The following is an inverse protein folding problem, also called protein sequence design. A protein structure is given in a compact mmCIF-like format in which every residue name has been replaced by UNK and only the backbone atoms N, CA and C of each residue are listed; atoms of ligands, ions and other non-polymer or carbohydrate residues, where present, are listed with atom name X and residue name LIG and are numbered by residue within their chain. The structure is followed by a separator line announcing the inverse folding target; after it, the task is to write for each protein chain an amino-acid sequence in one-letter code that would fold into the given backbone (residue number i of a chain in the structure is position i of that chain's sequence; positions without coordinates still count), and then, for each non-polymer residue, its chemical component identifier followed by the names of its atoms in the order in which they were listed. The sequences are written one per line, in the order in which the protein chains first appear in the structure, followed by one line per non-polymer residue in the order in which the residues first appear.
data_IF_491259220643
#
_entry.id   IF_491259220643
#
_cell.length_a   1.000
_cell.length_b   1.000
_cell.length_c   1.000
_cell.angle_alpha   90.00
_cell.angle_beta   90.00
_cell.angle_gamma   90.00
#
_symmetry.space_group_name_H-M   'P 1'
#
loop_
_entity.id
_entity.type
_entity.pdbx_description
1 polymer ?
#
# COMPACT_ATOMS: atom_id res chain seq x y z
N UNK A 1 10.96 -5.45 47.96
CA UNK A 1 11.98 -5.65 46.73
C UNK A 1 11.57 -6.50 46.22
N UNK A 2 10.37 -6.24 45.30
CA UNK A 2 11.12 -6.06 43.53
C UNK A 2 11.92 -6.61 42.70
N UNK A 3 11.41 -7.50 42.00
CA UNK A 3 10.69 -6.64 40.52
C UNK A 3 9.55 -7.88 39.99
N UNK A 4 8.42 -7.08 40.04
CA UNK A 4 7.24 -7.72 38.87
C UNK A 4 8.05 -7.37 37.48
N UNK A 5 8.34 -8.17 36.50
CA UNK A 5 8.82 -7.85 35.25
C UNK A 5 7.63 -8.22 34.57
N UNK A 6 6.25 -6.72 34.35
CA UNK A 6 4.99 -7.11 33.34
C UNK A 6 5.83 -6.84 32.09
N UNK A 7 5.83 -7.67 31.43
CA UNK A 7 6.35 -7.77 29.71
C UNK A 7 5.07 -6.88 29.15
N UNK A 8 4.72 -5.97 29.24
CA UNK A 8 3.37 -5.50 28.01
C UNK A 8 4.11 -5.88 26.90
N UNK A 9 3.48 -6.76 25.89
CA UNK A 9 3.63 -7.01 24.48
C UNK A 9 2.44 -6.28 24.03
N UNK A 10 2.73 -5.04 23.73
CA UNK A 10 1.70 -4.10 23.27
C UNK A 10 1.89 -4.89 21.26
N UNK A 11 1.38 -5.69 20.64
CA UNK A 11 0.97 -6.36 19.30
C UNK A 11 0.00 -6.09 18.75
N UNK A 12 -0.48 -5.14 18.25
CA UNK A 12 -1.31 -5.21 16.87
C UNK A 12 -2.77 -5.25 17.52
N UNK A 13 -3.42 -3.85 17.81
CA UNK A 13 -4.79 -4.01 17.32
C UNK A 13 -4.92 -3.73 15.81
N UNK A 14 -5.88 -4.53 15.11
CA UNK A 14 -6.51 -4.44 13.64
C UNK A 14 -5.94 -3.84 12.71
N UNK A 15 -4.93 -4.42 11.95
CA UNK A 15 -4.75 -5.41 10.19
C UNK A 15 -5.86 -6.23 9.97
N UNK A 16 -6.70 -6.77 10.52
CA UNK A 16 -7.12 -8.11 10.31
C UNK A 16 -8.64 -7.78 9.49
N UNK A 17 -8.83 -6.85 9.22
CA UNK A 17 -10.20 -6.38 7.62
C UNK A 17 -9.36 -6.87 6.49
N UNK A 18 -8.04 -6.49 5.99
CA UNK A 18 -7.81 -6.41 4.62
C UNK A 18 -7.33 -8.04 4.49
N UNK A 19 -6.47 -8.63 5.28
CA UNK A 19 -6.07 -10.07 4.72
C UNK A 19 -6.29 -11.22 6.24
N UNK A 20 -6.42 -12.28 5.92
CA UNK A 20 -6.53 -13.06 7.12
C UNK A 20 -5.20 -12.99 7.78
N UNK A 21 -4.08 -12.88 7.20
CA UNK A 21 -3.05 -13.11 7.68
C UNK A 21 -1.65 -11.99 6.95
N UNK A 22 -1.12 -11.16 7.68
CA UNK A 22 0.35 -10.40 7.45
C UNK A 22 0.99 -10.47 9.17
N UNK A 23 2.74 -10.48 8.61
CA UNK A 23 3.90 -10.32 9.18
C UNK A 23 4.30 -9.25 8.68
N UNK A 24 5.07 -8.25 9.37
CA UNK A 24 6.13 -7.47 8.97
C UNK A 24 7.64 -7.97 8.52
N UNK A 25 8.01 -7.60 7.33
CA UNK A 25 9.28 -8.22 6.81
C UNK A 25 10.38 -8.64 8.06
N UNK A 26 10.46 -10.05 8.16
CA UNK A 26 11.56 -10.89 9.11
C UNK A 26 12.73 -11.31 7.55
N UNK A 27 14.05 -10.45 7.81
CA UNK A 27 15.05 -10.84 7.08
C UNK A 27 15.62 -12.10 7.91
N UNK A 28 15.46 -12.97 9.06
CA UNK A 28 15.88 -13.87 9.17
C UNK A 28 15.18 -15.38 8.73
N UNK A 29 13.74 -15.04 8.19
CA UNK A 29 12.83 -16.34 8.56
C UNK A 29 12.75 -15.98 7.18
N UNK A 30 12.47 -14.92 6.46
CA UNK A 30 12.55 -14.71 4.75
C UNK A 30 14.01 -15.56 3.80
N UNK A 31 14.89 -15.25 4.27
CA UNK A 31 16.26 -15.32 3.73
C UNK A 31 16.31 -16.84 3.47
N UNK A 32 16.11 -17.52 5.11
CA UNK A 32 16.32 -19.13 4.98
C UNK A 32 15.03 -19.80 4.21
N UNK A 33 13.91 -19.43 4.09
CA UNK A 33 12.41 -19.39 3.41
C UNK A 33 13.17 -19.35 1.47
N UNK A 34 13.82 -18.46 1.50
CA UNK A 34 14.33 -18.34 -0.07
C UNK A 34 15.11 -19.29 -0.55
N UNK A 35 16.06 -19.39 0.59
CA UNK A 35 17.35 -20.60 0.27
C UNK A 35 16.85 -21.63 0.12
N UNK A 36 15.59 -21.87 0.83
CA UNK A 36 14.84 -23.29 0.93
C UNK A 36 13.93 -23.45 -0.78
N UNK A 37 13.46 -22.29 -1.09
CA UNK A 37 12.42 -21.89 -2.29
C UNK A 37 13.08 -22.39 -3.55
N UNK A 38 14.15 -21.66 -3.77
CA UNK A 38 14.99 -21.57 -5.12
C UNK A 38 16.19 -22.35 -4.88
N UNK A 39 16.21 -23.57 -4.38
CA UNK A 39 17.20 -24.77 -4.39
C UNK A 39 16.67 -25.37 -5.22
N UNK A 40 17.76 -25.54 -6.63
CA UNK A 40 16.98 -26.39 -7.79
C UNK A 40 17.23 -27.71 -7.23
N UNK A 41 17.48 -28.42 -6.65
CA UNK A 41 17.17 -29.41 -6.10
C UNK A 41 15.77 -30.41 -5.76
N UNK A 42 15.27 -29.08 -5.06
CA UNK A 42 13.58 -29.22 -4.87
C UNK A 42 12.80 -28.87 -6.08
N UNK A 43 11.60 -29.55 -5.87
CA UNK A 43 10.45 -29.42 -7.05
C UNK A 43 10.01 -27.93 -7.51
N UNK A 44 9.95 -26.92 -6.58
CA UNK A 44 9.25 -25.75 -6.32
C UNK A 44 10.53 -25.13 -7.26
N UNK A 45 11.78 -24.56 -6.34
CA UNK A 45 12.80 -24.53 -7.42
C UNK A 45 13.33 -24.43 -8.85
N UNK A 46 12.73 -25.87 -9.52
CA UNK A 46 12.78 -26.28 -10.53
C UNK A 46 11.66 -25.69 -11.27
N UNK A 47 10.45 -25.47 -10.83
CA UNK A 47 9.12 -24.71 -11.14
C UNK A 47 10.02 -23.18 -11.50
N UNK A 48 10.33 -22.76 -10.31
CA UNK A 48 10.46 -21.11 -10.32
C UNK A 48 11.56 -21.15 -11.52
N UNK A 49 12.59 -21.85 -11.58
CA UNK A 49 13.56 -21.73 -12.50
C UNK A 49 12.52 -21.88 -14.69
N UNK A 50 11.57 -22.66 -14.17
CA UNK A 50 11.22 -22.37 -16.01
C UNK A 50 10.28 -21.30 -15.91
N UNK A 51 9.32 -20.76 -14.62
CA UNK A 51 8.84 -19.59 -14.83
C UNK A 51 9.74 -19.12 -15.37
N UNK A 52 10.65 -18.12 -14.51
CA UNK A 52 11.71 -17.32 -15.13
C UNK A 52 12.18 -17.59 -16.30
N UNK A 53 12.37 -18.28 -17.14
CA UNK A 53 12.57 -19.17 -18.45
C UNK A 53 11.08 -18.55 -19.28
N UNK A 54 9.93 -18.53 -19.02
CA UNK A 54 9.12 -18.45 -19.47
C UNK A 54 8.46 -16.92 -19.53
N UNK A 55 9.08 -15.81 -18.43
CA UNK A 55 8.60 -14.67 -18.12
C UNK A 55 9.80 -13.95 -19.38
N UNK A 56 10.91 -14.32 -19.12
CA UNK A 56 12.01 -13.87 -20.41
C UNK A 56 11.86 -13.88 -21.61
N UNK A 57 11.01 -15.09 -22.39
CA UNK A 57 10.87 -15.35 -23.68
C UNK A 57 9.27 -14.80 -23.74
N UNK A 58 8.06 -14.53 -22.61
CA UNK A 58 6.54 -14.45 -22.96
C UNK A 58 6.64 -12.55 -22.97
N UNK A 59 6.41 -12.19 -23.92
CA UNK A 59 6.19 -10.52 -23.34
C UNK A 59 4.95 -10.30 -23.45
N UNK A 60 3.85 -10.97 -23.39
CA UNK A 60 2.77 -11.40 -23.24
C UNK A 60 2.09 -11.52 -22.03
N UNK A 61 3.10 -11.72 -20.73
CA UNK A 61 3.10 -12.15 -19.46
C UNK A 61 1.89 -11.01 -19.18
N UNK A 62 0.75 -10.75 -17.80
CA UNK A 62 0.36 -10.32 -17.26
C UNK A 62 0.33 -10.51 -15.85
N UNK A 63 -0.08 -9.50 -15.12
CA UNK A 63 -0.15 -9.54 -13.29
C UNK A 63 -1.28 -10.64 -13.40
N UNK A 64 -2.04 -11.12 -13.92
CA UNK A 64 -2.92 -12.28 -13.41
C UNK A 64 -2.23 -13.73 -13.66
N UNK A 65 -1.31 -13.52 -14.87
CA UNK A 65 -0.66 -15.00 -14.96
C UNK A 65 0.65 -15.08 -13.41
N UNK A 66 1.12 -13.93 -13.18
CA UNK A 66 2.41 -14.11 -12.08
C UNK A 66 1.29 -14.20 -10.38
N UNK A 67 -0.10 -13.98 -10.54
CA UNK A 67 -0.82 -13.74 -9.10
C UNK A 67 -1.27 -16.02 -9.01
N UNK A 68 -1.38 -16.17 -10.51
CA UNK A 68 -2.01 -17.05 -10.46
C UNK A 68 -0.58 -18.55 -10.36
N UNK A 69 0.44 -17.62 -10.85
CA UNK A 69 1.54 -18.81 -11.05
C UNK A 69 1.95 -19.30 -8.95
N UNK A 70 1.99 -18.06 -8.31
CA UNK A 70 2.35 -17.93 -6.90
C UNK A 70 1.04 -18.43 -6.44
N UNK A 71 0.06 -18.52 -6.70
CA UNK A 71 -1.25 -19.28 -5.90
C UNK A 71 -0.69 -20.85 -6.25
N UNK A 72 -0.54 -21.57 -7.38
CA UNK A 72 -0.34 -22.61 -7.58
C UNK A 72 1.38 -23.10 -6.66
N UNK A 73 2.37 -22.22 -7.12
CA UNK A 73 3.80 -22.40 -5.93
C UNK A 73 3.37 -22.43 -4.49
N UNK A 74 2.70 -21.69 -4.02
CA UNK A 74 1.78 -21.93 -2.74
C UNK A 74 1.32 -23.39 -2.17
N UNK A 75 0.24 -23.75 -3.39
CA UNK A 75 -0.23 -25.09 -3.10
C UNK A 75 0.87 -26.23 -3.15
N UNK A 76 1.84 -26.06 -4.22
CA UNK A 76 2.74 -27.14 -4.52
C UNK A 76 3.56 -27.45 -3.22
N UNK A 77 4.01 -26.31 -2.82
CA UNK A 77 4.81 -26.42 -1.24
C UNK A 77 4.26 -26.72 -0.33
N UNK A 78 3.03 -26.29 -0.14
CA UNK A 78 2.12 -26.81 1.44
C UNK A 78 2.26 -28.53 1.18
N UNK A 79 1.89 -28.95 -0.56
CA UNK A 79 1.25 -30.17 -0.60
C UNK A 79 2.94 -30.91 -0.21
N UNK A 80 3.78 -30.61 -0.76
CA UNK A 80 5.23 -31.25 -0.26
C UNK A 80 5.80 -31.15 0.42
N UNK A 81 5.32 -29.84 2.04
CA UNK A 81 5.61 -30.30 2.84
C UNK A 81 4.62 -30.25 4.12
N UNK A 82 3.57 -31.83 3.39
CA UNK A 82 2.53 -32.12 4.41
C UNK A 82 1.95 -30.74 4.86
N UNK A 83 1.65 -30.05 4.77
CA UNK A 83 1.24 -28.68 5.68
C UNK A 83 -0.27 -28.14 5.24
N UNK A 84 -0.75 -29.40 4.72
CA UNK A 84 -2.11 -29.10 4.37
C UNK A 84 -3.69 -29.46 5.01
N UNK A 85 -4.44 -29.39 4.73
CA UNK A 85 -5.99 -29.21 5.63
C UNK A 85 -6.30 -30.83 6.33
N UNK A 86 -5.80 -31.96 5.53
CA UNK A 86 -5.90 -33.26 5.75
C UNK A 86 -5.32 -33.71 6.38
N UNK A 87 -4.09 -32.82 7.15
CA UNK A 87 -2.80 -33.19 8.09
C UNK A 87 -3.29 -32.46 9.56
N UNK A 88 -2.82 -33.26 10.38
CA UNK A 88 -3.13 -33.05 11.84
C UNK A 88 -2.44 -32.14 12.37
N UNK A 89 -1.17 -31.41 11.96
CA UNK A 89 -0.84 -30.10 12.16
C UNK A 89 -0.70 -28.63 11.50
N UNK A 90 -2.02 -29.12 10.16
CA UNK A 90 -2.41 -28.05 9.72
C UNK A 90 -3.09 -26.65 10.67
N UNK A 91 -2.65 -25.53 10.15
CA UNK A 91 -3.02 -24.07 10.79
C UNK A 91 -3.63 -23.57 9.64
N UNK A 92 -5.12 -22.62 9.98
CA UNK A 92 -5.69 -21.58 8.78
C UNK A 92 -4.90 -20.89 8.30
N UNK A 93 -3.80 -20.23 8.90
CA UNK A 93 -2.81 -19.04 8.32
C UNK A 93 -2.18 -20.01 7.43
N UNK A 94 -1.96 -20.89 7.50
CA UNK A 94 -0.23 -21.43 6.35
C UNK A 94 -0.52 -21.20 5.12
N UNK A 95 -1.84 -21.12 5.13
CA UNK A 95 -1.78 -21.12 3.34
C UNK A 95 -1.12 -19.64 3.15
N UNK A 96 -2.32 -18.81 3.86
CA UNK A 96 -1.77 -17.35 3.67
C UNK A 96 -0.50 -16.68 4.05
N UNK A 97 0.19 -17.22 4.64
CA UNK A 97 1.34 -17.34 5.56
C UNK A 97 2.65 -17.44 4.21
N UNK A 98 2.46 -18.95 3.92
CA UNK A 98 3.56 -19.50 2.86
C UNK A 98 3.08 -18.48 1.48
N UNK A 99 1.79 -17.73 1.38
CA UNK A 99 1.79 -17.25 0.30
C UNK A 99 2.14 -15.97 -0.06
N UNK A 100 2.40 -15.61 1.46
CA UNK A 100 2.79 -14.07 1.40
C UNK A 100 4.31 -14.17 1.14
N UNK A 101 5.55 -15.26 2.52
CA UNK A 101 6.57 -15.81 1.57
C UNK A 101 6.91 -15.53 0.40
N UNK A 102 6.21 -16.57 -0.69
CA UNK A 102 6.41 -16.68 -1.75
C UNK A 102 6.37 -15.68 -2.64
N UNK A 103 5.38 -14.16 -2.16
CA UNK A 103 5.01 -13.54 -3.14
C UNK A 103 6.54 -12.55 -2.38
N UNK A 104 7.30 -12.45 -1.19
CA UNK A 104 7.91 -11.89 -1.22
C UNK A 104 9.41 -11.63 -1.72
N UNK A 105 8.87 -13.12 -1.57
CA UNK A 105 10.63 -13.63 -2.55
C UNK A 105 10.43 -13.64 -4.15
N UNK A 106 9.45 -13.89 -4.78
CA UNK A 106 8.98 -13.79 -6.61
C UNK A 106 9.07 -12.64 -6.89
N UNK A 107 8.27 -12.10 -6.21
CA UNK A 107 7.91 -10.74 -7.07
C UNK A 107 8.58 -9.74 -7.31
N UNK A 108 9.75 -9.49 -5.86
CA UNK A 108 10.60 -8.28 -6.63
C UNK A 108 11.53 -8.75 -7.91
N UNK A 109 11.83 -10.19 -7.79
CA UNK A 109 12.75 -10.94 -9.02
C UNK A 109 11.85 -11.01 -10.33
N UNK A 110 10.26 -10.58 -10.16
CA UNK A 110 9.68 -9.89 -11.45
C UNK A 110 9.98 -8.89 -12.48
N UNK A 111 11.37 -8.53 -12.47
CA UNK A 111 11.72 -7.01 -13.00
C UNK A 111 10.89 -6.76 -14.52
N UNK A 112 11.09 -7.73 -15.13
CA UNK A 112 10.39 -7.72 -16.85
C UNK A 112 9.03 -7.33 -16.69
N UNK A 113 8.27 -8.23 -15.69
CA UNK A 113 6.96 -7.75 -15.75
C UNK A 113 6.34 -6.73 -15.11
N UNK A 114 7.17 -6.20 -13.80
CA UNK A 114 7.01 -5.11 -13.52
C UNK A 114 7.05 -3.43 -14.40
N UNK A 115 8.12 -3.80 -15.25
CA UNK A 115 8.81 -3.00 -16.05
C UNK A 115 7.79 -2.86 -17.16
N UNK A 116 7.08 -3.95 -17.65
CA UNK A 116 6.12 -4.09 -18.90
C UNK A 116 5.04 -3.40 -18.59
N UNK A 117 4.16 -3.36 -17.04
CA UNK A 117 3.52 -2.68 -16.47
C UNK A 117 3.32 -1.16 -16.33
N UNK A 118 4.35 -0.61 -15.86
CA UNK A 118 5.06 1.02 -15.94
C UNK A 118 4.72 1.40 -17.23
N UNK A 119 5.99 0.69 -18.56
CA UNK A 119 5.83 0.90 -20.03
C UNK A 119 4.44 0.75 -20.62
N UNK A 120 3.27 0.21 -20.05
CA UNK A 120 1.92 -0.03 -20.32
C UNK A 120 0.72 1.04 -19.94
N UNK A 121 1.12 2.12 -18.67
CA UNK A 121 0.83 2.70 -17.90
C UNK A 121 1.18 4.28 -18.08
N UNK A 122 2.14 4.19 -19.19
CA UNK A 122 3.79 5.77 -18.73
C UNK A 122 3.00 6.76 -18.89
N UNK A 123 1.85 6.70 -20.66
CA UNK A 123 1.62 7.91 -20.75
C UNK A 123 0.33 8.51 -20.09
N UNK A 124 -0.31 7.49 -18.72
CA UNK A 124 -1.50 8.30 -18.24
C UNK A 124 -0.38 8.42 -16.72
N UNK A 125 0.43 7.59 -16.53
CA UNK A 125 1.58 8.76 -15.33
C UNK A 125 2.45 9.73 -15.68
N UNK A 126 2.81 10.31 -17.09
CA UNK A 126 3.41 11.22 -17.13
C UNK A 126 2.52 12.16 -17.42
N UNK A 127 0.79 12.24 -17.81
CA UNK A 127 0.11 13.10 -17.71
C UNK A 127 -0.09 13.15 -16.56
N UNK A 128 -0.34 12.70 -14.88
CA UNK A 128 -0.51 12.46 -13.47
C UNK A 128 0.69 13.53 -13.51
N UNK A 129 2.25 13.04 -13.72
CA UNK A 129 3.08 13.62 -13.00
C UNK A 129 3.67 15.37 -13.62
N UNK A 130 2.48 15.61 -14.70
CA UNK A 130 2.40 17.00 -15.03
C UNK A 130 1.57 17.64 -14.26
N UNK A 131 0.54 17.30 -13.87
CA UNK A 131 -0.61 17.53 -12.75
C UNK A 131 -0.34 17.90 -11.22
N UNK A 132 1.15 17.03 -10.67
CA UNK A 132 1.61 16.82 -9.59
C UNK A 132 2.74 18.08 -9.49
N UNK A 133 3.17 18.42 -10.44
CA UNK A 133 4.07 19.56 -10.73
C UNK A 133 3.88 21.09 -10.20
N UNK A 134 2.29 21.40 -10.35
CA UNK A 134 2.04 22.47 -10.31
C UNK A 134 0.81 22.27 -8.84
N UNK A 135 0.26 20.69 -8.69
CA UNK A 135 -0.43 20.87 -7.90
C UNK A 135 0.42 20.60 -6.12
N UNK A 136 1.98 20.41 -6.29
CA UNK A 136 2.26 20.31 -5.34
C UNK A 136 3.28 21.31 -4.63
N UNK A 137 2.71 22.93 -5.19
CA UNK A 137 2.42 24.24 -4.40
C UNK A 137 1.48 24.30 -3.85
N UNK A 138 0.25 23.47 -3.74
CA UNK A 138 -0.95 24.29 -3.70
C UNK A 138 -0.87 23.94 -1.99
N UNK A 139 -1.44 24.78 -0.74
CA UNK A 139 -1.51 24.39 0.46
C UNK A 139 -2.66 23.57 0.70
N UNK A 140 -2.51 22.84 2.10
CA UNK A 140 -3.72 22.25 2.79
C UNK A 140 -5.08 23.19 2.40
N UNK A 141 -4.79 24.60 2.97
CA UNK A 141 -6.23 24.87 2.89
C UNK A 141 -6.68 25.22 1.12
N UNK A 142 -5.77 25.45 0.46
CA UNK A 142 -6.23 25.23 -1.00
C UNK A 142 -7.30 24.63 -1.29
N UNK A 143 -6.37 22.91 -0.69
CA UNK A 143 -7.08 21.11 -1.03
C UNK A 143 -8.17 21.13 -0.18
N UNK A 144 -8.65 22.29 0.31
CA UNK A 144 -9.98 22.13 1.21
C UNK A 144 -9.63 21.15 2.69
N UNK A 145 -8.21 20.99 3.31
CA UNK A 145 -8.08 20.45 4.43
C UNK A 145 -8.44 22.04 5.87
N UNK A 146 -9.27 21.27 6.51
CA UNK A 146 -10.06 21.90 7.61
C UNK A 146 -8.70 22.46 8.50
N UNK A 147 -8.93 24.05 8.72
CA UNK A 147 -7.92 24.86 9.12
C UNK A 147 -7.19 24.27 10.99
N UNK A 148 -8.72 23.27 11.43
CA UNK A 148 -7.99 22.91 13.06
C UNK A 148 -7.19 21.48 12.15
N UNK A 149 -7.05 21.14 11.06
CA UNK A 149 -6.47 19.94 11.03
C UNK A 149 -5.07 20.26 10.02
N UNK A 150 -4.87 21.30 9.85
CA UNK A 150 -3.55 21.95 8.83
C UNK A 150 -2.28 21.75 10.03
N UNK A 151 -1.08 21.46 9.35
CA UNK A 151 -0.26 20.92 9.98
C UNK A 151 0.72 22.43 9.87
N UNK A 152 1.97 22.60 10.68
CA UNK A 152 2.54 23.95 10.69
C UNK A 152 2.93 24.00 9.15
N UNK A 153 3.03 25.74 8.92
CA UNK A 153 3.58 26.07 7.64
C UNK A 153 4.94 25.90 7.04
N UNK A 154 5.65 25.44 7.92
CA UNK A 154 7.20 25.29 8.04
C UNK A 154 7.39 23.86 8.52
N UNK A 155 6.99 22.95 8.64
CA UNK A 155 6.79 22.07 8.70
C UNK A 155 6.63 20.36 7.74
N UNK A 156 6.78 19.35 7.47
CA UNK A 156 6.36 18.03 6.50
C UNK A 156 5.26 17.91 6.77
N UNK A 157 4.14 18.40 7.31
CA UNK A 157 2.61 17.91 7.53
C UNK A 157 2.38 16.65 7.24
N UNK A 158 1.81 15.44 8.20
CA UNK A 158 1.56 14.38 7.65
C UNK A 158 2.50 13.64 7.64
N UNK A 159 4.27 14.45 7.43
CA UNK A 159 4.96 13.69 6.93
C UNK A 159 5.34 11.96 7.27
N UNK A 160 4.41 11.39 8.05
CA UNK A 160 4.76 9.69 8.46
C UNK A 160 3.90 9.29 7.26
N UNK A 161 2.37 9.52 7.07
CA UNK A 161 1.73 9.33 6.16
C UNK A 161 2.26 9.11 4.82
N UNK A 162 3.09 10.74 4.08
CA UNK A 162 3.54 10.66 2.80
C UNK A 162 4.70 9.84 2.56
N UNK A 163 5.53 9.49 3.85
CA UNK A 163 6.81 8.38 3.48
C UNK A 163 5.75 7.05 3.40
N UNK A 164 5.04 6.79 4.26
CA UNK A 164 4.49 5.45 3.77
C UNK A 164 3.71 5.56 2.16
N UNK A 165 3.06 6.23 2.35
CA UNK A 165 2.43 6.34 0.73
C UNK A 165 3.72 6.27 -0.53
N UNK A 166 4.73 6.95 -0.20
CA UNK A 166 6.12 6.12 -0.73
C UNK A 166 6.69 5.46 -1.09
N UNK A 167 6.36 4.84 -0.08
CA UNK A 167 6.96 3.01 -0.01
C UNK A 167 6.40 1.84 -0.27
N UNK A 168 4.63 2.66 -1.31
CA UNK A 168 4.55 1.97 -1.61
C UNK A 168 4.21 2.33 -3.60
N UNK A 169 5.19 3.14 -4.04
CA UNK A 169 5.62 3.02 -5.22
C UNK A 169 5.64 1.77 -5.78
N UNK A 170 5.56 1.87 -7.14
CA UNK A 170 5.61 0.23 -7.85
C UNK A 170 7.61 0.43 -8.11
N UNK A 171 8.44 -0.57 -8.08
CA UNK A 171 9.35 -0.41 -7.63
C UNK A 171 10.38 -0.80 -6.72
N UNK A 172 9.48 -0.01 -5.79
CA UNK A 172 10.11 0.25 -4.29
C UNK A 172 9.80 -0.58 -3.65
N UNK A 173 8.18 -0.76 -3.54
CA UNK A 173 7.41 -2.01 -2.26
C UNK A 173 7.67 -3.36 -3.00
N UNK A 174 8.06 -4.55 -2.52
CA UNK A 174 8.67 -5.43 -2.43
C UNK A 174 7.35 -6.97 -3.31
N UNK A 175 5.95 -6.48 -2.31
CA UNK A 175 4.58 -6.97 -2.96
C UNK A 175 4.07 -5.95 -3.21
N UNK A 176 2.51 -6.90 -3.97
CA UNK A 176 1.44 -5.80 -3.96
C UNK A 176 0.82 -6.04 -2.52
N UNK A 177 0.88 -7.33 -1.58
CA UNK A 177 0.81 -7.03 -0.24
C UNK A 177 1.03 -6.17 0.30
N UNK A 178 2.65 -6.27 0.73
CA UNK A 178 3.17 -4.94 1.22
C UNK A 178 2.75 -3.46 0.88
N UNK A 179 2.27 -3.41 -0.27
CA UNK A 179 1.90 -2.56 -1.07
C UNK A 179 0.26 -1.48 -0.55
N UNK A 180 -0.37 -2.59 0.05
CA UNK A 180 -1.87 -2.59 0.14
C UNK A 180 -1.68 -2.37 1.77
N UNK A 181 -0.90 -3.00 2.56
CA UNK A 181 -0.38 -2.32 4.00
C UNK A 181 -0.04 -0.67 4.04
N UNK A 182 0.82 -0.81 3.51
CA UNK A 182 1.38 0.85 3.48
C UNK A 182 0.43 1.55 3.19
N UNK A 183 -0.60 1.25 2.56
CA UNK A 183 -1.49 2.37 1.96
C UNK A 183 -2.77 2.55 3.48
N UNK A 184 -2.98 1.53 4.18
CA UNK A 184 -3.61 1.22 5.74
C UNK A 184 -3.00 1.92 6.46
N UNK A 185 -1.41 1.81 6.77
CA UNK A 185 -0.32 2.07 7.69
C UNK A 185 -0.48 4.04 7.46
N UNK A 186 -0.78 4.32 6.12
CA UNK A 186 -0.87 5.60 5.57
C UNK A 186 -2.20 6.41 6.42
N UNK A 187 -3.14 5.85 6.09
CA UNK A 187 -4.42 6.23 6.16
C UNK A 187 -4.81 6.09 7.79
N UNK A 188 -3.97 5.42 8.54
CA UNK A 188 -3.83 5.47 10.05
C UNK A 188 -3.00 6.57 10.60
N UNK A 189 -1.65 6.93 9.83
CA UNK A 189 -0.66 7.99 10.05
C UNK A 189 -1.70 9.46 10.12
N UNK A 190 -2.44 9.57 8.79
CA UNK A 190 -3.51 10.70 9.15
C UNK A 190 -4.49 10.89 10.20
N UNK A 191 -4.87 10.24 10.32
CA UNK A 191 -5.90 9.65 11.54
C UNK A 191 -5.17 10.23 12.58
N UNK A 192 -4.28 10.01 12.73
CA UNK A 192 -3.40 10.04 14.12
C UNK A 192 -3.04 11.23 14.29
N UNK A 193 -2.41 11.76 13.07
CA UNK A 193 -1.84 12.76 13.35
C UNK A 193 -2.96 14.33 12.82
N UNK A 194 -4.23 14.17 12.73
CA UNK A 194 -5.07 14.80 12.48
C UNK A 194 -5.65 15.09 13.90
N UNK A 195 -6.15 13.89 14.20
CA UNK A 195 -6.79 13.90 15.65
C UNK A 195 -5.59 15.03 16.77
N UNK A 196 -3.92 14.60 16.55
CA UNK A 196 -2.86 15.38 17.50
C UNK A 196 -3.14 16.85 16.84
N UNK A 197 -3.20 17.22 15.56
CA UNK A 197 -3.60 19.07 15.24
C UNK A 197 -4.94 18.81 15.91
N UNK A 198 -5.40 18.59 16.03
CA UNK A 198 -7.15 18.99 16.54
C UNK A 198 -6.69 19.43 17.75
N UNK A 199 -6.64 18.60 18.17
CA UNK A 199 -6.43 19.00 20.12
C UNK A 199 -5.54 19.88 20.15
N UNK A 200 -4.47 19.97 19.68
CA UNK A 200 -3.15 21.39 19.51
C UNK A 200 -4.10 22.62 19.09
N UNK A 201 -4.60 22.84 18.20
CA UNK A 201 -5.66 23.65 17.43
C UNK A 201 -6.83 24.28 18.92
N UNK A 202 -7.72 23.51 19.24
CA UNK A 202 -8.53 23.26 19.64
C UNK A 202 -8.80 22.56 21.49
N UNK A 203 -7.92 23.40 22.00
CA UNK A 203 -7.41 22.86 23.24
C UNK A 203 -8.60 23.03 24.18
N UNK A 204 -9.45 24.03 24.52
CA UNK A 204 -10.68 23.88 25.24
C UNK A 204 -12.02 23.47 24.33
N UNK A 205 -11.85 22.87 23.49
CA UNK A 205 -13.70 21.68 22.65
C UNK A 205 -14.28 20.83 23.47
N UNK A 206 -14.72 21.09 23.93
CA UNK A 206 -16.06 20.40 24.62
C UNK A 206 -15.99 18.62 24.16
N UNK A 207 -15.69 19.32 22.89
CA UNK A 207 -16.29 17.47 21.94
C UNK A 207 -14.48 17.11 22.21
N UNK A 208 -14.15 15.97 23.24
CA UNK A 208 -12.90 15.45 23.23
C UNK A 208 -12.44 14.58 21.98
N UNK A 209 -13.06 14.33 21.15
CA UNK A 209 -12.32 13.34 20.07
C UNK A 209 -13.07 14.50 18.84
N UNK A 210 -12.23 14.61 17.85
CA UNK A 210 -12.27 14.76 16.52
C UNK A 210 -12.75 13.60 15.33
N UNK A 211 -13.99 13.47 14.87
CA UNK A 211 -14.59 12.14 14.06
C UNK A 211 -13.97 12.67 12.67
N UNK A 212 -12.82 12.01 12.47
CA UNK A 212 -12.33 12.18 10.76
C UNK A 212 -13.32 11.29 9.77
N UNK A 213 -14.06 11.83 9.32
CA UNK A 213 -14.69 10.92 8.41
C UNK A 213 -14.33 11.10 7.13
N UNK A 214 -15.08 10.72 6.04
CA UNK A 214 -14.54 10.43 4.66
C UNK A 214 -14.25 11.98 4.33
N UNK A 215 -15.42 12.67 4.46
CA UNK A 215 -15.22 14.39 4.00
C UNK A 215 -14.59 14.92 4.87
N UNK A 216 -13.89 15.12 6.00
CA UNK A 216 -12.37 15.07 6.11
C UNK A 216 -11.40 14.52 6.02
N UNK A 217 -11.31 13.20 5.94
CA UNK A 217 -9.63 12.16 5.11
C UNK A 217 -9.80 12.75 4.28
N UNK A 218 -10.96 12.98 2.94
CA UNK A 218 -10.27 12.86 1.72
C UNK A 218 -9.66 14.30 1.14
N UNK A 219 -9.18 14.99 1.44
CA UNK A 219 -8.86 16.28 1.24
C UNK A 219 -7.06 16.03 2.09
N UNK A 220 -7.05 15.74 3.17
CA UNK A 220 -5.83 15.46 3.59
C UNK A 220 -4.98 13.98 3.29
N UNK A 221 -5.56 13.44 2.51
CA UNK A 221 -5.09 11.68 1.67
C UNK A 221 -4.78 12.35 0.29
N UNK A 222 -5.36 13.53 -0.41
CA UNK A 222 -5.21 14.17 -1.73
C UNK A 222 -3.99 15.07 -1.34
N UNK A 223 -3.93 16.23 -0.19
CA UNK A 223 -2.09 16.27 -0.35
C UNK A 223 -1.11 15.35 0.38
N UNK A 224 -1.79 14.51 1.09
CA UNK A 224 -0.48 13.69 1.44
C UNK A 224 0.10 12.57 0.34
N UNK A 225 -0.28 12.48 -0.57
CA UNK A 225 -0.76 11.90 -2.16
C UNK A 225 0.18 12.84 -2.94
N UNK A 226 0.01 14.26 -2.99
CA UNK A 226 0.20 15.01 -3.87
C UNK A 226 1.65 15.15 -3.37
N UNK A 227 2.26 15.22 -2.08
CA UNK A 227 3.33 15.40 -1.32
C UNK A 227 4.55 14.33 -1.39
N UNK A 228 3.89 13.15 -1.79
CA UNK A 228 4.90 11.76 -1.95
C UNK A 228 5.71 11.66 -2.99
N UNK A 229 5.37 12.77 -3.77
CA UNK A 229 5.61 12.73 -5.40
C UNK A 229 6.22 11.68 -6.20
N UNK A 230 4.81 10.70 -5.73
CA UNK A 230 4.90 8.97 -6.33
C UNK A 230 4.09 9.56 -7.96
N UNK A 231 5.18 9.01 -8.77
CA UNK A 231 4.46 9.22 -10.19
C UNK A 231 3.85 8.37 -11.35
N UNK A 232 3.88 7.05 -10.33
CA UNK A 232 3.66 5.63 -10.91
C UNK A 232 2.40 5.19 -10.59
N UNK A 233 1.46 6.51 -10.09
CA UNK A 233 -0.23 5.54 -9.58
C UNK A 233 -0.96 4.74 -10.55
N UNK A 234 -0.84 5.12 -12.03
CA UNK A 234 -1.88 4.18 -12.81
C UNK A 234 -1.41 2.72 -13.24
N UNK A 235 -0.10 3.16 -13.02
CA UNK A 235 1.05 1.41 -13.26
C UNK A 235 0.95 0.37 -11.84
N UNK A 236 0.94 1.17 -10.47
CA UNK A 236 0.18 1.04 -9.72
C UNK A 236 -1.32 0.39 -8.92
N UNK A 237 -2.13 1.00 -9.49
CA UNK A 237 -3.66 1.01 -9.61
C UNK A 237 -3.74 -0.33 -10.34
N UNK A 238 -3.22 -0.57 -11.91
CA UNK A 238 -3.01 -1.68 -12.90
C UNK A 238 -2.83 -3.11 -12.20
N UNK A 239 -1.36 -2.45 -11.51
CA UNK A 239 -0.82 -3.68 -11.16
C UNK A 239 -1.84 -4.24 -10.06
N UNK A 240 -2.48 -3.66 -9.04
CA UNK A 240 -3.09 -4.05 -7.75
C UNK A 240 -4.54 -4.69 -8.54
N UNK A 241 -5.23 -4.15 -9.48
CA UNK A 241 -6.53 -4.61 -10.00
C UNK A 241 -6.80 -5.86 -10.73
N UNK A 242 -5.06 -6.33 -11.12
CA UNK A 242 -5.13 -7.21 -11.76
C UNK A 242 -4.10 -8.68 -10.59
N UNK A 243 -3.77 -8.45 -10.03
CA UNK A 243 -3.01 -8.95 -8.72
C UNK A 243 -3.73 -9.93 -8.32
N UNK A 244 -4.73 -8.87 -7.63
CA UNK A 244 -5.52 -9.42 -6.30
C UNK A 244 -7.21 -9.78 -7.07
N UNK A 245 -8.01 -10.62 -6.22
CA UNK A 245 -9.14 -10.53 -6.36
C UNK A 245 -9.81 -9.58 -5.72
N UNK A 246 -11.35 -9.19 -6.36
CA UNK A 246 -11.99 -8.21 -6.23
C UNK A 246 -12.54 -7.95 -4.61
N UNK A 247 -12.61 -9.19 -3.89
CA UNK A 247 -13.16 -9.37 -2.74
C UNK A 247 -11.94 -8.43 -2.05
N UNK A 248 -10.40 -8.69 -2.06
CA UNK A 248 -9.60 -8.33 -1.45
C UNK A 248 -9.37 -6.78 -1.85
N UNK A 249 -9.79 -6.13 -2.96
CA UNK A 249 -9.84 -4.79 -3.14
C UNK A 249 -10.14 -3.91 -3.05
N UNK A 250 -11.59 -4.69 -2.59
CA UNK A 250 -13.11 -3.56 -2.60
C UNK A 250 -14.10 -3.49 -1.35
N UNK A 251 -13.33 -4.80 -0.35
CA UNK A 251 -14.10 -4.74 0.95
C UNK A 251 -13.25 -4.25 2.21
N UNK A 252 -13.72 -4.33 3.11
CA UNK A 252 -13.05 -3.86 4.32
C UNK A 252 -12.27 -2.86 4.52
N UNK A 253 -10.84 -2.94 5.02
CA UNK A 253 -10.28 -1.79 5.10
C UNK A 253 -9.66 -1.51 3.73
N UNK A 254 -8.71 -2.75 3.28
CA UNK A 254 -8.12 -2.48 1.59
C UNK A 254 -9.30 -1.76 0.89
N UNK A 255 -9.99 -2.22 0.63
CA UNK A 255 -11.34 -1.73 -0.22
C UNK A 255 -12.14 -0.18 -0.03
N UNK A 256 -11.69 0.19 1.33
CA UNK A 256 -11.81 1.37 1.63
C UNK A 256 -10.40 2.34 1.12
N UNK A 257 -9.37 1.65 1.60
CA UNK A 257 -8.04 2.66 1.34
C UNK A 257 -7.82 2.98 0.39
N UNK A 258 -7.92 1.54 -1.12
CA UNK A 258 -7.97 1.56 -2.56
C UNK A 258 -8.84 2.53 -3.30
N UNK A 259 -10.12 2.30 -2.47
CA UNK A 259 -10.87 3.45 -3.15
C UNK A 259 -10.88 5.09 -3.43
N UNK A 260 -10.18 5.34 -1.72
CA UNK A 260 -10.20 6.73 -1.74
C UNK A 260 -8.47 6.75 -2.61
N UNK A 261 -7.78 6.14 -2.50
CA UNK A 261 -6.90 5.82 -4.00
C UNK A 261 -6.84 6.99 -4.87
N UNK A 262 -7.99 5.54 -5.53
CA UNK A 262 -8.61 5.61 -6.90
C UNK A 262 -9.32 7.35 -6.99
N UNK A 263 -10.26 7.91 -6.01
CA UNK A 263 -10.82 8.64 -6.35
C UNK A 263 -9.86 10.01 -5.87
N UNK A 264 -8.51 9.95 -4.96
CA UNK A 264 -7.44 11.50 -4.86
C UNK A 264 -6.94 11.43 -6.58
N UNK A 265 -6.32 9.81 -7.31
CA UNK A 265 -6.08 10.27 -8.41
C UNK A 265 -6.75 11.17 -9.37
N UNK A 266 -8.12 10.52 -9.46
CA UNK A 266 -9.55 11.44 -10.10
C UNK A 266 -9.12 12.67 -10.10
N UNK A 267 -9.14 12.76 -8.84
CA UNK A 267 -9.32 14.22 -8.42
C UNK A 267 -8.53 14.84 -8.82
N UNK A 268 -6.93 14.40 -8.70
CA UNK A 268 -6.11 15.32 -9.30
C UNK A 268 -5.55 15.31 -10.79
N UNK A 269 -6.20 14.65 -11.56
CA UNK A 269 -6.52 14.58 -12.84
C UNK A 269 -7.57 15.22 -13.43
N UNK A 270 -8.45 15.53 -12.89
CA UNK A 270 -9.58 16.39 -13.23
C UNK A 270 -9.84 17.69 -13.04
N UNK A 271 -8.34 18.26 -12.02
CA UNK A 271 -7.86 19.30 -11.47
C UNK A 271 -7.39 20.21 -12.67
N UNK A 272 -7.67 21.81 -13.28
CA UNK A 272 -6.63 22.60 -13.55
C UNK A 272 -6.54 23.57 -12.29
N UNK A 273 -5.64 24.24 -12.69
CA UNK A 273 -4.95 25.61 -11.78
C UNK A 273 -6.76 26.84 -11.75
N UNK A 274 -7.35 27.03 -12.52
CA UNK A 274 -8.28 27.79 -12.26
C UNK A 274 -9.42 27.45 -11.24
N UNK A 275 -9.47 26.11 -10.94
CA UNK A 275 -10.05 25.69 -9.63
C UNK A 275 -9.73 25.88 -8.39
N UNK A 276 -8.50 26.39 -8.26
CA UNK A 276 -7.83 27.55 -6.99
C UNK A 276 -7.58 28.57 -7.17
N UNK A 277 -7.88 29.31 -8.31
CA UNK A 277 -8.03 30.61 -8.16
C UNK A 277 -9.18 31.10 -8.02
N UNK A 278 -9.91 31.26 -7.05
CA UNK A 278 -11.48 31.79 -6.71
C UNK A 278 -10.74 32.97 -6.28
N UNK A 279 -11.62 34.28 -7.15
CA UNK A 279 -11.45 35.54 -7.19
C UNK A 279 -10.64 36.12 -5.89
N UNK A 280 -9.72 37.07 -6.21
CA UNK A 280 -8.70 37.98 -6.02
C UNK A 280 -10.17 39.21 -5.77
N UNK A 281 -11.55 39.40 -5.70
CA UNK A 281 -11.96 40.06 -6.02
C UNK A 281 -12.37 41.22 -4.50
N UNK A 282 -11.09 41.79 -4.94
CA UNK A 282 -11.27 43.06 -4.08
C UNK A 282 -12.32 43.60 -3.11
N UNK A 283 -12.05 43.56 -2.15
CA UNK A 283 -12.49 44.39 -1.05
C UNK A 283 -11.65 45.71 -1.02
N UNK A 284 -11.67 46.95 -2.11
CA UNK A 284 -11.48 48.11 -2.22
C UNK A 284 -12.78 49.01 -1.57
#
# INVERSE_FOLDING_TARGET
TNTNTNTNTNTNTNIDDAFSYFHPLDNGFQVLFEQLLLDPRFEEGRIITKWKDLEKKNKNLTMRNISRFLYHLTQTLLKNTELTSDKPYFQPHFFEATHLMICRCIFPRSKELVQCIVTKNSEKDISYSKQLAWMSELTQEQLGVDARLCGPKHSTAYAQAIQHIKEVEIGICLTPQDSVIGLIEAVHSIQKTATAYYHDHCPNAQDKDIVVNGDTLFPIVVFCVIQSTVHTWHAWLHCMENFFRKEILYFGQSGFCFTLLKATISYVMSRTPSHFTSDTKTDT
#
